data_IF_530329353128
#
_entry.id   IF_530329353128
#
_cell.length_a   1.000
_cell.length_b   1.000
_cell.length_c   1.000
_cell.angle_alpha   90.00
_cell.angle_beta   90.00
_cell.angle_gamma   90.00
#
_symmetry.space_group_name_H-M   'P 1'
#
loop_
_entity.id
_entity.type
_entity.pdbx_description
1 polymer ?
#
# COMPACT_ATOMS: atom_id res chain seq x y z
N UNK A 1 2.90 -51.85 -23.88
CA UNK A 1 2.98 -53.19 -23.18
C UNK A 1 2.17 -52.32 -21.68
N UNK A 2 0.56 -53.10 -21.87
CA UNK A 2 0.25 -53.67 -20.71
C UNK A 2 -0.14 -53.31 -18.84
N UNK A 3 -0.61 -52.96 -18.24
CA UNK A 3 -1.98 -52.95 -18.53
C UNK A 3 -2.44 -53.58 -17.16
N UNK A 4 -3.48 -52.42 -16.68
CA UNK A 4 -4.36 -53.41 -15.75
C UNK A 4 -4.31 -53.72 -14.50
N UNK A 5 -5.01 -52.97 -12.79
CA UNK A 5 -6.71 -53.55 -13.34
C UNK A 5 -6.84 -53.38 -11.59
N UNK A 6 -8.05 -52.27 -11.13
CA UNK A 6 -9.04 -52.35 -10.77
C UNK A 6 -9.51 -53.46 -9.33
N UNK A 7 -9.80 -52.94 -8.56
CA UNK A 7 -11.06 -53.59 -7.79
C UNK A 7 -11.32 -52.68 -6.65
N UNK A 8 -12.83 -52.56 -6.67
CA UNK A 8 -13.77 -51.79 -5.89
C UNK A 8 -14.48 -53.06 -4.70
N UNK A 9 -14.57 -52.25 -3.59
CA UNK A 9 -15.60 -53.00 -2.72
C UNK A 9 -17.03 -51.87 -2.10
N UNK A 10 -17.85 -52.07 -2.07
CA UNK A 10 -19.09 -51.88 -1.42
C UNK A 10 -19.45 -52.78 -0.47
N UNK A 11 -19.74 -52.00 0.44
CA UNK A 11 -20.56 -52.87 1.60
C UNK A 11 -21.90 -51.73 2.45
N UNK A 12 -23.13 -51.95 2.13
CA UNK A 12 -24.29 -51.69 2.50
C UNK A 12 -24.45 -51.48 4.39
N UNK A 13 -25.24 -51.15 4.51
CA UNK A 13 -26.92 -51.12 5.01
C UNK A 13 -26.30 -51.86 7.02
N UNK A 14 -27.16 -51.09 7.97
CA UNK A 14 -28.59 -51.73 8.12
C UNK A 14 -29.58 -51.12 8.93
N UNK A 15 -30.65 -50.32 8.74
CA UNK A 15 -31.94 -50.09 9.21
C UNK A 15 -32.10 -50.45 10.33
N UNK A 16 -32.79 -49.69 11.58
CA UNK A 16 -33.74 -50.27 12.83
C UNK A 16 -34.66 -49.26 13.02
N UNK A 17 -35.85 -49.61 12.54
CA UNK A 17 -36.93 -49.11 13.14
C UNK A 17 -37.42 -49.75 14.26
N UNK A 18 -38.34 -48.90 15.59
CA UNK A 18 -39.38 -49.60 16.11
C UNK A 18 -39.87 -48.28 16.56
N UNK A 19 -41.59 -48.92 16.55
CA UNK A 19 -42.63 -48.65 17.01
C UNK A 19 -43.07 -48.45 18.20
N UNK A 20 -44.11 -47.45 18.45
CA UNK A 20 -44.96 -47.50 19.32
C UNK A 20 -45.11 -48.22 21.12
N UNK A 21 -45.55 -47.08 21.82
CA UNK A 21 -47.02 -47.68 22.16
C UNK A 21 -47.74 -46.48 23.33
N UNK A 22 -48.93 -46.45 22.67
CA UNK A 22 -49.84 -45.51 23.80
C UNK A 22 -49.66 -46.01 25.20
N UNK A 23 -50.24 -44.78 26.12
CA UNK A 23 -51.07 -44.62 27.04
C UNK A 23 -50.95 -43.24 27.55
N UNK A 24 -52.17 -43.38 28.09
CA UNK A 24 -53.25 -42.14 28.47
C UNK A 24 -52.59 -41.77 29.86
N UNK A 25 -53.55 -40.35 30.12
CA UNK A 25 -53.93 -39.54 30.97
C UNK A 25 -53.35 -38.99 32.16
N UNK A 26 -53.98 -37.29 32.23
CA UNK A 26 -54.01 -36.46 33.59
C UNK A 26 -53.10 -35.89 34.26
N UNK A 27 -53.31 -34.71 33.68
CA UNK A 27 -53.50 -33.48 34.22
C UNK A 27 -52.21 -32.79 35.18
N UNK A 28 -51.88 -31.20 35.00
CA UNK A 28 -51.87 -30.46 35.84
C UNK A 28 -51.07 -29.44 35.18
N UNK A 29 -51.83 -28.03 35.02
CA UNK A 29 -50.92 -26.64 34.98
C UNK A 29 -49.88 -26.58 35.41
N UNK A 30 -48.80 -25.90 35.22
CA UNK A 30 -48.14 -24.46 35.42
C UNK A 30 -47.45 -24.18 34.52
N UNK A 31 -47.83 -23.00 34.22
CA UNK A 31 -46.47 -21.99 33.41
C UNK A 31 -45.30 -21.73 33.72
N UNK A 32 -44.74 -21.63 33.04
CA UNK A 32 -43.91 -20.49 32.61
C UNK A 32 -42.73 -20.64 30.98
N UNK A 33 -42.78 -19.91 30.15
CA UNK A 33 -41.79 -19.96 29.41
C UNK A 33 -42.13 -18.49 28.63
N UNK A 34 -41.79 -17.36 29.24
CA UNK A 34 -41.82 -15.89 28.34
C UNK A 34 -40.22 -15.27 28.96
N UNK A 35 -39.01 -15.24 28.50
CA UNK A 35 -38.06 -14.46 28.93
C UNK A 35 -36.88 -15.24 28.23
N UNK A 36 -36.67 -14.87 26.90
CA UNK A 36 -35.22 -15.37 26.25
C UNK A 36 -35.08 -14.81 24.77
N UNK A 37 -35.67 -13.72 24.45
CA UNK A 37 -35.76 -12.89 22.88
C UNK A 37 -35.24 -11.63 23.01
N UNK A 38 -34.29 -10.41 24.31
CA UNK A 38 -34.04 -9.13 24.43
C UNK A 38 -32.62 -9.06 24.04
N UNK A 39 -31.76 -10.34 24.60
CA UNK A 39 -30.57 -9.54 24.76
C UNK A 39 -29.40 -9.64 23.07
N UNK A 40 -30.09 -9.91 21.91
CA UNK A 40 -29.31 -10.39 20.89
C UNK A 40 -29.23 -8.83 20.26
N UNK A 41 -30.33 -8.11 20.32
CA UNK A 41 -30.44 -6.52 19.31
C UNK A 41 -30.02 -5.38 19.80
N UNK A 42 -29.59 -5.45 21.69
CA UNK A 42 -28.53 -4.25 21.66
C UNK A 42 -27.41 -4.19 21.48
N UNK A 43 -26.42 -5.29 21.71
CA UNK A 43 -24.86 -5.35 20.79
C UNK A 43 -24.91 -4.89 19.53
N UNK A 44 -25.93 -5.00 18.70
CA UNK A 44 -25.39 -4.97 17.45
C UNK A 44 -25.88 -3.49 17.13
N UNK A 45 -26.48 -2.36 17.79
CA UNK A 45 -26.79 -0.80 17.79
C UNK A 45 -25.56 -0.04 18.13
N UNK A 46 -24.76 -0.63 19.23
CA UNK A 46 -23.88 0.10 20.17
C UNK A 46 -22.35 -0.20 19.25
N UNK A 47 -22.36 -0.76 18.39
CA UNK A 47 -21.07 -1.14 17.75
C UNK A 47 -21.74 -0.28 16.17
N UNK A 48 -22.48 0.78 15.85
CA UNK A 48 -22.86 0.92 14.61
C UNK A 48 -22.46 2.42 14.58
N UNK A 49 -21.50 3.30 15.93
CA UNK A 49 -21.08 4.86 15.23
C UNK A 49 -19.88 5.00 15.97
N UNK A 50 -18.85 3.97 15.92
CA UNK A 50 -17.66 3.95 16.35
C UNK A 50 -16.39 4.95 15.68
N UNK A 51 -16.74 4.78 14.28
CA UNK A 51 -16.10 5.57 13.61
C UNK A 51 -16.59 7.18 13.17
N UNK A 52 -15.73 8.55 12.83
CA UNK A 52 -16.12 9.62 12.65
C UNK A 52 -17.15 9.07 11.25
N UNK A 53 -18.03 10.13 11.01
CA UNK A 53 -18.38 10.46 9.32
C UNK A 53 -17.55 10.61 8.84
N UNK A 54 -16.86 11.39 8.36
CA UNK A 54 -15.57 11.54 7.72
C UNK A 54 -14.33 11.48 7.83
N UNK A 55 -13.37 10.95 7.09
CA UNK A 55 -11.97 10.70 7.04
C UNK A 55 -10.98 10.85 6.11
N UNK A 56 -10.03 11.83 6.15
CA UNK A 56 -9.17 12.04 5.10
C UNK A 56 -7.75 11.23 5.43
N UNK A 57 -7.36 10.66 4.00
CA UNK A 57 -6.05 10.15 3.54
C UNK A 57 -5.15 11.19 2.59
N UNK A 58 -4.07 11.48 3.44
CA UNK A 58 -2.93 12.13 2.44
C UNK A 58 -2.21 10.99 1.55
N UNK A 59 -2.11 11.11 0.48
CA UNK A 59 -1.15 10.40 -0.56
C UNK A 59 0.07 11.07 -0.77
N UNK A 60 1.24 10.23 -1.01
CA UNK A 60 2.51 10.74 -1.07
C UNK A 60 2.85 11.27 -2.74
N UNK A 61 1.81 11.16 -3.22
CA UNK A 61 1.92 11.69 -4.77
C UNK A 61 0.20 11.48 -5.34
N UNK A 62 0.43 12.34 -6.67
CA UNK A 62 -0.45 12.22 -7.49
C UNK A 62 -1.48 10.72 -7.98
N UNK A 63 -2.90 11.10 -8.18
CA UNK A 63 -3.17 9.50 -8.07
C UNK A 63 -2.82 8.58 -9.11
N UNK A 64 -2.46 7.18 -8.50
CA UNK A 64 -1.54 6.72 -9.75
C UNK A 64 -2.00 4.82 -9.07
N UNK A 65 -1.53 3.96 -9.71
CA UNK A 65 -1.47 2.30 -8.82
C UNK A 65 -1.01 2.25 -7.30
N UNK A 66 -0.11 2.94 -7.15
CA UNK A 66 -0.12 2.69 -5.46
C UNK A 66 -0.51 3.35 -4.22
N UNK A 67 -1.85 3.96 -5.02
CA UNK A 67 -2.64 4.45 -4.50
C UNK A 67 -4.76 3.68 -4.31
N UNK A 68 -4.44 2.83 -5.70
CA UNK A 68 -5.37 2.15 -5.94
C UNK A 68 -6.35 1.88 -4.98
N UNK A 69 -6.33 0.83 -3.95
CA UNK A 69 -7.26 0.30 -3.27
C UNK A 69 -7.66 1.29 -1.98
N UNK A 70 -6.81 2.81 -1.87
CA UNK A 70 -7.47 3.63 -1.63
C UNK A 70 -8.92 4.35 -2.35
N UNK A 71 -8.47 4.75 -3.90
CA UNK A 71 -9.26 5.31 -4.34
C UNK A 71 -10.56 4.43 -4.59
N UNK A 72 -10.12 3.19 -4.69
CA UNK A 72 -11.44 2.00 -4.49
C UNK A 72 -12.49 2.22 -3.13
N UNK A 73 -12.24 2.43 -2.17
CA UNK A 73 -12.70 2.71 -0.84
C UNK A 73 -14.22 4.11 -1.40
N UNK A 74 -13.71 4.71 -2.45
CA UNK A 74 -14.78 5.95 -2.80
C UNK A 74 -15.60 5.48 -4.21
N UNK A 75 -14.78 4.01 -5.13
CA UNK A 75 -14.93 3.96 -6.15
C UNK A 75 -14.46 5.26 -7.15
N UNK A 76 -15.33 5.28 -8.76
CA UNK A 76 -15.55 5.92 -9.57
C UNK A 76 -16.18 7.38 -10.16
N UNK A 77 -17.27 7.31 -8.59
CA UNK A 77 -18.01 8.24 -8.66
C UNK A 77 -17.82 9.42 -7.46
N UNK A 78 -17.03 9.14 -7.04
CA UNK A 78 -16.67 10.55 -6.62
C UNK A 78 -16.22 11.77 -7.27
N UNK A 79 -15.56 13.09 -6.23
CA UNK A 79 -15.89 14.22 -6.85
C UNK A 79 -14.15 15.13 -6.60
N UNK A 80 -13.86 15.16 -7.78
CA UNK A 80 -11.98 15.43 -8.02
C UNK A 80 -12.28 17.42 -7.77
N UNK A 81 -11.74 17.85 -6.91
CA UNK A 81 -11.48 18.87 -6.56
C UNK A 81 -10.07 19.72 -6.94
N UNK A 82 -10.10 20.74 -7.98
CA UNK A 82 -9.08 21.10 -8.58
C UNK A 82 -8.47 21.95 -7.38
N UNK A 83 -9.16 22.91 -6.93
CA UNK A 83 -8.55 23.98 -6.09
C UNK A 83 -7.91 23.31 -4.95
N UNK A 84 -8.83 22.18 -4.11
CA UNK A 84 -8.28 21.83 -3.42
C UNK A 84 -7.05 20.54 -3.52
N UNK A 85 -7.03 19.83 -4.80
CA UNK A 85 -6.22 18.81 -5.37
C UNK A 85 -6.89 17.82 -4.26
N UNK A 86 -8.03 17.32 -4.21
CA UNK A 86 -8.56 16.12 -3.89
C UNK A 86 -9.59 15.49 -4.56
N UNK A 87 -10.05 14.53 -4.00
CA UNK A 87 -10.99 12.97 -4.24
C UNK A 87 -12.00 12.82 -3.32
N UNK A 88 -13.24 13.29 -3.15
CA UNK A 88 -13.98 12.71 -1.80
C UNK A 88 -15.13 12.06 -2.53
N UNK A 89 -15.99 11.45 -1.67
CA UNK A 89 -16.83 11.10 -1.74
C UNK A 89 -17.88 9.88 -0.96
N UNK A 90 -18.77 9.50 -0.90
CA UNK A 90 -18.88 8.39 -0.14
C UNK A 90 -19.21 7.30 0.07
N UNK A 91 -18.11 6.72 1.15
CA UNK A 91 -17.88 5.51 1.37
C UNK A 91 -18.49 4.22 0.42
N UNK A 92 -18.49 3.63 -0.42
CA UNK A 92 -18.99 2.43 -1.10
C UNK A 92 -19.77 1.45 -0.09
N UNK A 93 -20.72 1.09 -0.17
CA UNK A 93 -21.23 0.27 1.20
C UNK A 93 -20.72 -1.16 1.87
N UNK A 94 -20.32 -1.69 0.52
CA UNK A 94 -19.70 -2.64 0.88
C UNK A 94 -18.43 -2.74 2.11
N UNK A 95 -17.75 -1.28 2.54
CA UNK A 95 -16.77 -0.69 2.43
C UNK A 95 -16.93 0.04 3.90
N UNK A 96 -18.29 0.62 3.82
CA UNK A 96 -18.87 1.39 5.03
C UNK A 96 -18.63 0.60 6.09
N UNK A 97 -18.04 0.86 7.48
CA UNK A 97 -18.08 0.64 8.43
C UNK A 97 -18.12 1.42 9.66
N UNK A 98 -18.83 1.11 11.13
CA UNK A 98 -18.66 2.17 12.03
C UNK A 98 -19.46 3.78 12.03
N UNK A 99 -20.29 3.58 11.25
CA UNK A 99 -20.61 5.38 11.09
C UNK A 99 -19.84 5.87 9.82
N UNK A 100 -18.68 5.91 9.35
CA UNK A 100 -17.93 6.55 8.36
C UNK A 100 -18.94 6.29 7.19
N UNK A 101 -19.04 7.88 6.37
CA UNK A 101 -19.95 7.79 5.20
C UNK A 101 -19.11 8.37 4.25
N UNK A 102 -18.12 9.19 4.45
CA UNK A 102 -17.59 9.62 2.97
C UNK A 102 -15.75 9.98 4.05
N UNK A 103 -15.00 9.90 2.36
CA UNK A 103 -13.64 9.70 2.56
C UNK A 103 -13.19 10.87 1.73
N UNK A 104 -12.50 11.62 2.06
CA UNK A 104 -11.36 12.62 1.25
C UNK A 104 -10.23 12.49 0.79
N UNK A 105 -9.56 12.28 -0.03
CA UNK A 105 -8.06 11.93 -0.78
C UNK A 105 -7.67 12.99 -0.85
N UNK A 106 -6.45 13.46 -0.22
CA UNK A 106 -5.73 14.48 -0.65
C UNK A 106 -4.29 13.90 -1.47
N UNK A 107 -4.10 14.69 -2.40
CA UNK A 107 -2.93 14.69 -3.35
C UNK A 107 -1.81 14.85 -2.01
N UNK A 108 -0.44 14.56 -2.91
CA UNK A 108 0.59 15.24 -2.55
C UNK A 108 0.98 16.77 -2.57
N UNK A 109 1.64 17.11 -1.08
CA UNK A 109 1.81 18.72 -0.90
C UNK A 109 3.32 19.20 -1.04
N UNK A 110 3.70 19.34 -1.91
CA UNK A 110 5.20 19.40 -2.49
C UNK A 110 6.58 20.39 -1.27
N UNK A 111 5.05 21.84 -0.36
CA UNK A 111 5.87 22.04 0.34
C UNK A 111 5.45 21.67 1.89
N UNK A 112 5.21 20.45 1.95
CA UNK A 112 4.63 19.81 3.13
C UNK A 112 5.23 18.30 2.99
N UNK A 113 5.87 17.88 4.72
CA UNK A 113 6.17 16.25 4.31
C UNK A 113 4.84 16.06 5.26
N UNK A 114 4.66 14.51 4.18
CA UNK A 114 3.37 14.03 5.32
C UNK A 114 3.55 13.32 6.59
N UNK A 115 4.26 13.39 7.37
CA UNK A 115 4.52 13.33 8.85
C UNK A 115 4.07 14.90 9.60
N UNK A 116 4.15 15.85 8.89
CA UNK A 116 3.82 17.11 9.41
C UNK A 116 2.74 17.41 8.74
N UNK A 117 2.25 16.80 8.00
CA UNK A 117 0.70 16.87 7.76
C UNK A 117 -0.34 16.12 8.58
N UNK A 118 0.18 14.83 9.34
CA UNK A 118 -0.33 14.12 10.23
C UNK A 118 -0.67 14.92 11.76
N UNK A 119 0.95 15.45 11.62
CA UNK A 119 1.01 16.40 13.11
C UNK A 119 0.46 17.42 13.27
N UNK A 120 -0.16 18.24 12.04
CA UNK A 120 -0.95 19.57 12.15
C UNK A 120 -2.49 18.89 11.96
N UNK A 121 -2.56 17.65 11.61
CA UNK A 121 -3.93 17.40 11.85
C UNK A 121 -5.00 17.66 10.47
N UNK A 122 -4.17 17.52 9.44
CA UNK A 122 -4.78 18.21 8.19
C UNK A 122 -5.13 16.68 7.67
N UNK A 123 -4.68 15.47 7.94
CA UNK A 123 -5.26 14.35 7.47
C UNK A 123 -5.33 13.56 8.69
N UNK A 124 -6.35 12.64 8.15
CA UNK A 124 -5.98 11.37 9.39
C UNK A 124 -5.45 10.44 9.75
N UNK A 125 -5.05 10.25 8.47
CA UNK A 125 -4.07 8.95 8.01
C UNK A 125 -3.40 9.80 6.75
N UNK A 126 -1.74 9.10 6.27
CA UNK A 126 -0.83 9.34 5.38
C UNK A 126 -0.43 8.27 4.76
N UNK A 127 -0.07 8.05 3.53
CA UNK A 127 0.99 7.09 2.77
C UNK A 127 2.56 7.83 3.38
N UNK A 128 3.31 7.03 4.03
CA UNK A 128 4.39 7.51 4.40
C UNK A 128 5.65 6.13 4.21
N UNK A 129 6.41 5.89 3.69
CA UNK A 129 7.47 4.90 3.87
C UNK A 129 7.55 4.45 4.76
N UNK A 130 7.47 3.13 5.28
CA UNK A 130 7.95 2.77 7.20
C UNK A 130 9.91 3.19 7.26
N UNK A 131 10.68 3.30 6.44
CA UNK A 131 11.70 3.89 6.65
C UNK A 131 11.91 5.42 7.02
N UNK A 132 10.92 6.37 6.43
CA UNK A 132 10.63 7.24 6.54
C UNK A 132 9.59 7.47 8.33
N UNK A 133 9.15 6.54 8.46
CA UNK A 133 8.33 6.48 9.98
C UNK A 133 9.63 6.33 10.68
N UNK A 134 10.63 5.25 10.55
CA UNK A 134 11.25 4.94 11.16
C UNK A 134 12.33 6.28 11.72
N UNK A 135 12.55 7.00 10.55
CA UNK A 135 13.52 7.90 10.38
C UNK A 135 13.00 9.34 11.68
N UNK A 136 11.64 9.19 11.39
CA UNK A 136 11.17 10.42 12.48
C UNK A 136 10.31 10.14 13.65
N UNK A 137 10.74 8.89 13.76
CA UNK A 137 10.18 8.47 15.21
C UNK A 137 10.40 8.87 16.68
N UNK A 138 11.19 9.59 16.39
CA UNK A 138 11.41 10.74 17.78
C UNK A 138 10.89 11.86 17.46
N UNK A 139 10.89 12.54 16.73
CA UNK A 139 10.07 13.37 16.51
C UNK A 139 8.68 13.47 16.44
N UNK A 140 8.19 13.05 15.20
CA UNK A 140 6.92 12.58 14.97
C UNK A 140 6.32 11.00 15.33
N UNK A 141 5.23 11.16 16.85
CA UNK A 141 5.09 9.90 17.23
C UNK A 141 3.82 9.48 16.69
N UNK A 142 4.15 8.76 15.35
CA UNK A 142 3.33 8.30 14.54
C UNK A 142 3.29 6.23 14.75
N UNK A 143 2.00 5.87 14.17
CA UNK A 143 2.00 4.40 13.78
C UNK A 143 1.54 4.07 12.36
N UNK A 144 1.82 2.84 12.34
CA UNK A 144 1.84 2.12 10.97
C UNK A 144 0.71 1.35 11.00
N UNK A 145 -0.53 1.15 10.78
CA UNK A 145 -1.56 0.40 10.94
C UNK A 145 -1.53 -0.30 9.84
N UNK A 146 -1.38 -0.59 8.35
CA UNK A 146 -1.71 -1.48 7.65
C UNK A 146 -0.36 -1.15 6.57
N UNK A 147 -0.07 -2.08 6.13
CA UNK A 147 0.76 -2.04 4.66
C UNK A 147 -0.24 -2.13 3.21
N UNK A 148 0.35 -1.33 2.24
CA UNK A 148 -0.43 -1.30 1.10
C UNK A 148 0.12 -2.32 0.03
N UNK A 149 1.58 -2.41 -0.97
CA UNK A 149 2.38 -2.46 -1.37
C UNK A 149 3.71 -3.67 -0.42
N UNK A 150 3.51 -4.78 -0.98
CA UNK A 150 4.92 -5.66 -0.21
C UNK A 150 6.13 -5.03 -0.29
N UNK A 151 6.68 -4.95 -2.03
CA UNK A 151 7.63 -4.59 -2.68
C UNK A 151 7.34 -3.43 -2.88
N UNK A 152 8.60 -2.28 -3.08
CA UNK A 152 8.69 -1.20 -3.26
C UNK A 152 8.75 -1.12 -4.74
N UNK A 153 8.19 -0.37 -5.52
CA UNK A 153 8.34 -0.15 -7.09
C UNK A 153 9.46 0.77 -7.24
N UNK A 154 10.15 1.20 -5.92
CA UNK A 154 10.83 2.60 -5.93
C UNK A 154 12.21 1.73 -6.97
N UNK A 155 12.86 2.52 -7.84
CA UNK A 155 13.76 1.97 -8.27
C UNK A 155 15.00 3.02 -9.26
N UNK A 156 16.26 2.65 -9.54
CA UNK A 156 16.88 3.40 -10.27
C UNK A 156 17.06 3.16 -11.44
N UNK A 157 17.37 3.88 -12.45
CA UNK A 157 16.96 3.46 -14.05
C UNK A 157 18.16 4.03 -14.83
N UNK A 158 18.67 3.88 -15.55
CA UNK A 158 19.23 3.53 -16.64
C UNK A 158 19.23 3.52 -18.38
N UNK A 159 19.93 4.43 -19.31
CA UNK A 159 20.05 4.20 -20.81
C UNK A 159 20.48 2.63 -20.95
N UNK A 160 20.33 1.48 -21.23
CA UNK A 160 21.42 0.49 -21.33
C UNK A 160 22.20 0.35 -22.42
N UNK A 161 22.25 1.71 -23.78
CA UNK A 161 22.90 1.49 -24.19
C UNK A 161 24.07 2.55 -23.86
N UNK A 162 24.18 3.41 -22.86
CA UNK A 162 24.97 4.02 -22.24
C UNK A 162 25.82 3.76 -21.33
N UNK A 163 24.91 2.78 -20.13
CA UNK A 163 25.43 2.20 -18.80
C UNK A 163 25.23 0.90 -19.19
N UNK A 164 26.73 -0.20 -18.99
CA UNK A 164 26.39 -1.67 -19.02
C UNK A 164 26.51 -2.21 -17.76
N UNK A 165 25.25 -2.15 -17.19
CA UNK A 165 25.07 -2.84 -15.84
C UNK A 165 24.28 -3.92 -15.85
N UNK A 166 25.54 -4.77 -14.83
CA UNK A 166 25.16 -6.16 -14.54
C UNK A 166 24.23 -6.63 -13.27
N UNK A 167 25.14 -5.75 -12.18
CA UNK A 167 24.40 -5.76 -10.50
C UNK A 167 24.65 -4.36 -10.17
N UNK A 168 23.60 -4.11 -9.19
CA UNK A 168 23.77 -2.74 -8.77
C UNK A 168 25.50 -2.32 -8.52
N UNK A 169 26.36 -2.87 -7.60
CA UNK A 169 28.22 -2.58 -7.93
C UNK A 169 28.42 -1.44 -9.08
N UNK A 170 28.06 -2.12 -10.03
CA UNK A 170 28.51 -1.39 -11.37
C UNK A 170 28.25 -0.07 -11.62
N UNK A 171 27.11 0.69 -10.67
CA UNK A 171 26.37 1.80 -10.69
C UNK A 171 27.87 2.67 -10.62
N UNK A 172 28.60 2.55 -9.13
CA UNK A 172 29.66 2.97 -9.04
C UNK A 172 30.89 3.01 -9.90
N UNK A 173 30.89 2.60 -10.50
CA UNK A 173 31.99 2.23 -11.83
C UNK A 173 31.98 3.19 -13.31
N UNK A 174 30.58 3.69 -13.08
CA UNK A 174 30.58 4.50 -14.25
C UNK A 174 30.76 6.21 -14.14
N UNK A 175 30.58 6.53 -12.53
CA UNK A 175 30.76 7.60 -12.40
C UNK A 175 29.43 8.99 -12.79
N UNK A 176 28.42 8.20 -13.14
CA UNK A 176 27.88 9.08 -13.98
C UNK A 176 26.77 9.54 -12.66
N UNK A 177 26.06 10.85 -12.34
CA UNK A 177 24.95 10.86 -11.61
C UNK A 177 23.57 9.94 -11.42
N UNK A 178 23.38 9.62 -10.26
CA UNK A 178 21.72 9.26 -9.77
C UNK A 178 20.83 10.46 -9.41
N UNK A 179 19.96 10.87 -10.48
CA UNK A 179 19.26 12.07 -9.80
C UNK A 179 18.02 11.37 -9.14
N UNK A 180 18.09 11.86 -8.34
CA UNK A 180 16.67 11.46 -7.02
C UNK A 180 15.83 13.10 -5.99
N UNK A 181 14.84 12.77 -5.39
CA UNK A 181 14.57 13.33 -4.70
C UNK A 181 15.53 13.32 -3.63
N UNK A 182 15.64 15.04 -2.60
CA UNK A 182 16.67 14.88 -1.41
C UNK A 182 15.82 14.08 -0.16
N UNK A 183 16.55 13.62 -0.12
CA UNK A 183 16.48 13.58 1.69
C UNK A 183 15.84 11.97 1.58
N UNK A 184 15.93 10.65 0.60
CA UNK A 184 15.74 9.86 0.31
C UNK A 184 16.16 8.32 0.89
N UNK A 185 16.32 7.78 1.86
CA UNK A 185 16.71 6.57 2.69
C UNK A 185 17.24 5.80 1.70
N UNK A 186 17.23 5.16 0.68
CA UNK A 186 17.78 4.85 -0.25
C UNK A 186 18.70 5.13 -1.08
N UNK A 187 19.37 5.94 -1.45
CA UNK A 187 20.27 7.01 -1.74
C UNK A 187 21.76 6.56 -0.48
N UNK A 188 21.22 6.90 0.42
CA UNK A 188 21.57 6.46 1.67
C UNK A 188 22.57 5.09 1.95
N UNK A 189 21.46 4.31 1.44
CA UNK A 189 21.70 2.82 1.47
C UNK A 189 22.77 2.61 0.77
N UNK A 190 22.61 3.25 -0.97
CA UNK A 190 23.29 2.64 -2.40
C UNK A 190 24.47 3.14 -1.80
N UNK A 191 24.94 4.24 -1.16
CA UNK A 191 26.16 4.90 -0.67
C UNK A 191 27.02 4.34 0.09
N UNK A 192 26.10 3.75 1.40
CA UNK A 192 26.93 3.08 2.48
C UNK A 192 27.05 1.72 2.13
N UNK A 193 26.25 0.98 0.98
CA UNK A 193 26.88 -0.41 0.48
C UNK A 193 28.13 -0.11 -0.45
N UNK A 194 28.46 0.90 -1.00
CA UNK A 194 29.40 1.01 -1.97
C UNK A 194 28.94 1.28 -3.91
N UNK A 195 27.76 1.04 -3.75
CA UNK A 195 26.85 1.04 -5.51
C UNK A 195 27.10 2.36 -5.81
N UNK A 196 27.20 3.70 -5.25
CA UNK A 196 27.78 4.94 -5.77
C UNK A 196 28.23 5.44 -4.50
N UNK A 197 29.06 6.45 -4.98
CA UNK A 197 29.62 7.90 -4.00
C UNK A 197 28.38 8.76 -3.88
N UNK A 198 29.09 9.71 -2.52
CA UNK A 198 28.24 10.59 -2.55
C UNK A 198 28.37 11.66 -3.49
N UNK A 199 29.04 12.01 -4.15
CA UNK A 199 29.57 12.85 -5.32
C UNK A 199 29.10 12.21 -6.60
N UNK A 200 28.37 11.15 -6.43
CA UNK A 200 27.27 10.82 -8.14
C UNK A 200 26.00 11.03 -7.40
N UNK A 201 25.58 11.51 -5.96
CA UNK A 201 24.37 11.90 -5.60
C UNK A 201 24.11 13.22 -6.41
N UNK A 202 22.77 13.18 -6.90
CA UNK A 202 22.15 14.46 -7.29
C UNK A 202 20.60 14.81 -6.95
N UNK A 203 20.64 15.45 -5.99
CA UNK A 203 18.94 15.52 -5.09
C UNK A 203 18.52 16.76 -6.09
N UNK A 204 18.19 16.65 -6.76
CA UNK A 204 17.86 17.79 -7.57
C UNK A 204 16.77 17.67 -8.65
N UNK A 205 16.30 15.91 -8.35
CA UNK A 205 14.98 15.57 -8.81
C UNK A 205 13.61 16.88 -8.87
N UNK A 206 12.72 16.41 -9.98
CA UNK A 206 11.60 17.37 -9.33
C UNK A 206 10.54 16.93 -9.75
N UNK A 207 10.58 15.13 -10.38
CA UNK A 207 9.68 14.52 -10.78
C UNK A 207 8.86 14.67 -12.51
N UNK A 208 10.17 15.45 -12.86
CA UNK A 208 9.83 15.87 -14.65
C UNK A 208 10.91 15.10 -14.86
N UNK A 209 10.82 14.66 -16.48
CA UNK A 209 11.77 13.87 -17.58
C UNK A 209 12.84 15.33 -18.06
N UNK A 210 12.25 16.78 -17.55
CA UNK A 210 13.43 17.48 -18.18
C UNK A 210 14.25 17.13 -18.28
N UNK A 211 14.99 16.62 -17.13
CA UNK A 211 16.61 16.66 -17.43
C UNK A 211 17.15 15.71 -17.77
N UNK A 212 16.55 14.08 -17.22
CA UNK A 212 16.84 13.07 -18.17
C UNK A 212 17.26 12.92 -19.42
N UNK A 213 15.64 14.46 -20.10
CA UNK A 213 15.87 14.88 -21.68
C UNK A 213 16.79 15.91 -22.21
N UNK A 214 16.85 16.40 -21.44
CA UNK A 214 18.35 17.22 -21.30
C UNK A 214 19.26 16.88 -21.61
N UNK A 215 20.03 15.69 -20.60
CA UNK A 215 21.44 14.95 -20.62
C UNK A 215 21.11 13.85 -21.61
N UNK A 216 19.92 13.56 -22.79
CA UNK A 216 20.43 12.06 -23.16
C UNK A 216 20.36 10.98 -22.20
N UNK A 217 20.13 10.75 -21.50
CA UNK A 217 19.95 9.81 -20.63
C UNK A 217 21.46 9.44 -19.86
N UNK A 218 21.99 10.50 -20.08
CA UNK A 218 23.12 10.18 -19.25
C UNK A 218 23.58 9.63 -17.84
N UNK A 219 22.52 10.12 -17.12
CA UNK A 219 22.48 9.88 -15.96
C UNK A 219 21.43 8.33 -15.27
N UNK A 220 21.98 8.24 -14.01
CA UNK A 220 20.86 7.35 -13.00
C UNK A 220 19.83 8.10 -13.47
N UNK A 221 18.43 7.49 -13.03
CA UNK A 221 17.25 8.79 -12.33
C UNK A 221 16.53 7.21 -11.45
N UNK A 222 15.79 8.28 -10.30
CA UNK A 222 15.14 7.10 -9.48
C UNK A 222 13.33 7.24 -10.34
N UNK A 223 12.64 6.71 -10.38
CA UNK A 223 11.29 6.22 -10.69
C UNK A 223 10.85 5.57 -9.90
N UNK A 224 9.01 5.51 -10.00
CA UNK A 224 8.48 4.29 -9.79
C UNK A 224 8.96 3.25 -10.88
N UNK A 225 8.92 1.97 -10.70
CA UNK A 225 8.92 1.15 -12.09
C UNK A 225 7.83 0.83 -12.57
N UNK A 226 6.21 1.06 -12.08
CA UNK A 226 5.13 0.97 -12.54
C UNK A 226 4.59 2.24 -13.29
N UNK A 227 5.50 3.40 -13.31
CA UNK A 227 5.66 4.57 -14.36
C UNK A 227 6.56 4.95 -15.20
N UNK A 228 7.78 5.42 -14.44
CA UNK A 228 8.27 5.68 -15.31
C UNK A 228 8.95 4.68 -16.09
N UNK A 229 8.94 3.38 -16.54
CA UNK A 229 9.68 2.45 -17.22
C UNK A 229 8.60 3.12 -18.43
N UNK A 230 7.15 2.68 -18.47
CA UNK A 230 6.24 2.83 -19.69
C UNK A 230 6.56 4.10 -20.01
N UNK A 231 6.54 5.16 -19.71
CA UNK A 231 6.34 6.48 -19.69
C UNK A 231 7.83 6.75 -20.67
N UNK A 232 8.96 6.28 -20.25
CA UNK A 232 10.00 6.57 -21.22
C UNK A 232 10.18 5.92 -22.60
N UNK A 233 9.37 4.17 -22.35
CA UNK A 233 9.43 3.61 -23.59
C UNK A 233 8.70 4.08 -24.24
N UNK A 234 7.36 4.55 -24.03
CA UNK A 234 6.57 4.61 -25.41
C UNK A 234 6.35 6.27 -25.47
N UNK A 235 5.94 6.86 -24.40
CA UNK A 235 6.20 8.58 -24.47
C UNK A 235 6.87 9.05 -24.24
N UNK A 236 7.40 9.20 -23.95
CA UNK A 236 8.57 10.42 -23.53
C UNK A 236 9.67 10.52 -24.41
N UNK A 237 9.57 11.38 -25.56
CA UNK A 237 11.10 11.34 -26.59
C UNK A 237 12.12 11.67 -26.33
N UNK A 238 12.89 11.23 -25.85
CA UNK A 238 14.10 11.26 -24.82
C UNK A 238 15.49 11.05 -25.52
N UNK A 239 15.51 10.18 -26.78
CA UNK A 239 16.36 9.31 -27.39
C UNK A 239 16.31 9.32 -28.68
N UNK A 240 17.20 10.10 -29.43
CA UNK A 240 16.84 11.06 -31.18
C UNK A 240 15.41 11.02 -31.99
N UNK A 241 14.79 12.00 -30.50
CA UNK A 241 13.64 12.24 -30.53
C UNK A 241 12.50 11.62 -30.52
N UNK A 242 12.42 10.21 -29.83
CA UNK A 242 11.53 8.99 -29.77
C UNK A 242 11.57 8.79 -28.28
N UNK A 243 10.70 7.63 -27.85
CA UNK A 243 10.91 7.01 -26.59
C UNK A 243 12.10 5.45 -27.05
N UNK A 244 12.62 5.49 -25.96
CA UNK A 244 13.73 4.21 -26.17
C UNK A 244 13.56 3.58 -24.67
N UNK A 245 14.35 2.29 -25.05
CA UNK A 245 13.96 1.05 -23.78
C UNK A 245 14.64 1.64 -22.78
N UNK A 246 14.43 1.82 -21.23
CA UNK A 246 15.53 1.84 -19.91
C UNK A 246 15.48 0.52 -19.64
N UNK A 247 16.76 0.68 -18.61
CA UNK A 247 16.86 -0.82 -17.72
C UNK A 247 16.83 0.17 -16.23
N UNK A 248 16.55 -1.18 -15.31
CA UNK A 248 16.57 -0.69 -14.07
C UNK A 248 16.71 -1.86 -12.94
N UNK A 249 17.21 -1.22 -11.79
CA UNK A 249 17.14 -2.26 -10.72
C UNK A 249 15.96 -1.39 -9.42
N UNK A 250 14.87 -2.06 -8.72
CA UNK A 250 14.23 -1.66 -7.70
C UNK A 250 14.93 -1.43 -6.63
N UNK A 251 14.85 -0.87 -5.60
CA UNK A 251 15.02 -0.41 -4.44
C UNK A 251 15.81 -2.08 -3.74
N UNK A 252 14.14 -2.51 -3.56
CA UNK A 252 14.22 -3.93 -3.43
C UNK A 252 15.13 -5.18 -3.82
N UNK A 253 15.42 -5.06 -4.96
CA UNK A 253 16.34 -5.60 -5.77
C UNK A 253 18.12 -5.36 -5.64
N UNK A 254 17.67 -4.04 -5.14
CA UNK A 254 19.61 -3.92 -4.72
C UNK A 254 19.57 -4.18 -3.07
N UNK A 255 18.63 -4.93 -2.45
CA UNK A 255 18.82 -5.15 -0.95
C UNK A 255 18.28 -4.03 0.15
N UNK A 256 17.14 -3.08 -0.37
CA UNK A 256 16.70 -2.23 0.53
C UNK A 256 14.96 -2.44 0.56
N UNK A 257 15.04 -3.24 1.37
CA UNK A 257 13.55 -3.80 1.01
C UNK A 257 12.54 -3.11 2.53
N UNK A 258 12.66 -2.20 1.51
CA UNK A 258 11.67 -0.98 2.34
C UNK A 258 10.11 -1.44 2.42
N UNK A 259 9.01 -1.16 2.87
CA UNK A 259 7.66 -0.77 2.71
C UNK A 259 7.52 0.14 1.68
N UNK A 260 6.90 0.44 0.69
CA UNK A 260 6.75 1.48 0.02
C UNK A 260 5.49 2.09 0.93
N UNK A 261 5.07 3.43 0.40
CA UNK A 261 3.78 3.89 1.22
C UNK A 261 2.79 2.86 1.97
N UNK A 262 3.08 2.93 3.18
CA UNK A 262 2.29 2.50 4.38
C UNK A 262 1.01 3.63 4.85
N UNK A 263 0.21 2.69 4.76
CA UNK A 263 -0.85 3.80 6.09
C UNK A 263 -0.50 4.09 7.23
N UNK A 264 -0.29 5.17 7.42
CA UNK A 264 0.39 5.52 9.04
C UNK A 264 -0.60 6.63 9.72
N UNK A 265 -0.64 6.74 10.89
CA UNK A 265 -1.48 8.00 11.93
C UNK A 265 -0.30 8.27 13.03
N UNK A 266 -0.71 9.43 13.36
CA UNK A 266 -0.22 10.05 14.90
C UNK A 266 -1.18 8.40 15.66
N UNK A 267 -0.47 8.00 16.82
CA UNK A 267 -0.34 7.20 17.50
C UNK A 267 -1.25 7.73 18.74
N UNK A 268 -1.70 8.58 18.71
CA UNK A 268 -2.84 9.62 19.82
C UNK A 268 -4.10 8.74 19.03
N UNK A 269 -4.43 9.77 17.73
CA UNK A 269 -5.46 9.57 16.84
C UNK A 269 -5.80 7.94 16.65
N UNK A 270 -4.53 6.96 16.03
CA UNK A 270 -4.73 5.05 16.64
C UNK A 270 -5.65 5.18 17.51
N UNK A 271 -4.94 5.78 18.52
CA UNK A 271 -5.49 5.14 19.82
C UNK A 271 -6.99 5.76 19.99
N UNK A 272 -7.12 6.95 19.84
CA UNK A 272 -8.76 7.24 19.71
C UNK A 272 -9.48 6.54 18.73
N UNK A 273 -8.96 6.14 17.73
CA UNK A 273 -9.90 5.43 16.24
C UNK A 273 -9.72 4.23 17.00
N UNK A 274 -9.42 3.75 18.06
CA UNK A 274 -9.00 2.12 17.85
C UNK A 274 -10.12 1.11 17.82
N UNK A 275 -11.53 1.50 18.46
CA UNK A 275 -12.43 0.56 17.43
C UNK A 275 -12.98 0.61 15.98
N UNK A 276 -12.80 2.14 15.49
CA UNK A 276 -12.69 2.40 14.45
C UNK A 276 -12.04 1.32 13.52
N UNK A 277 -10.43 1.81 13.84
CA UNK A 277 -9.64 0.63 12.93
C UNK A 277 -9.84 -0.28 12.80
N UNK A 278 -9.56 -1.21 13.81
CA UNK A 278 -10.46 -2.63 13.78
C UNK A 278 -11.89 -3.16 13.23
N UNK A 279 -12.71 -2.18 12.76
CA UNK A 279 -13.64 -2.46 11.53
C UNK A 279 -13.05 -1.91 10.13
N UNK A 280 -12.57 -0.91 10.36
CA UNK A 280 -11.88 -0.01 8.79
C UNK A 280 -10.83 -1.10 7.89
N UNK A 281 -9.42 -1.05 8.83
CA UNK A 281 -8.61 -1.77 8.61
C UNK A 281 -8.85 -2.90 7.33
N UNK A 282 -9.50 -3.87 8.02
CA UNK A 282 -10.14 -4.78 6.88
C UNK A 282 -10.48 -4.32 5.57
N UNK A 283 -11.11 -3.37 6.20
CA UNK A 283 -12.16 -3.45 4.68
C UNK A 283 -11.33 -2.08 3.28
N UNK A 284 -10.39 -1.32 4.28
CA UNK A 284 -9.24 -0.89 3.41
C UNK A 284 -8.88 -1.80 2.64
N UNK A 285 -8.17 -3.15 3.35
CA UNK A 285 -7.29 -4.25 2.37
C UNK A 285 -8.12 -4.77 1.50
N UNK A 286 -9.72 -4.65 1.78
CA UNK A 286 -10.39 -5.66 1.23
C UNK A 286 -10.46 -4.74 0.19
N UNK A 287 -10.65 -3.64 0.21
CA UNK A 287 -10.61 -2.36 -1.09
C UNK A 287 -9.33 -2.11 -2.13
N UNK A 288 -8.03 -2.94 -1.41
CA UNK A 288 -6.67 -3.44 -2.56
C UNK A 288 -7.12 -4.25 -2.96
N UNK A 289 -7.23 -5.52 -2.30
CA UNK A 289 -7.70 -6.78 -3.01
C UNK A 289 -8.78 -6.67 -3.93
N UNK A 290 -9.72 -5.54 -3.85
CA UNK A 290 -10.52 -5.97 -4.91
C UNK A 290 -10.46 -4.95 -6.02
N UNK A 291 -9.32 -3.93 -5.92
CA UNK A 291 -8.86 -2.99 -6.90
C UNK A 291 -7.71 -3.76 -7.50
N UNK A 292 -6.92 -4.74 -6.96
CA UNK A 292 -5.76 -5.75 -7.64
C UNK A 292 -6.59 -6.64 -9.19
N UNK A 293 -8.06 -7.13 -8.47
CA UNK A 293 -8.81 -8.24 -9.52
C UNK A 293 -9.54 -7.59 -10.30
N UNK A 294 -9.92 -6.27 -10.06
CA UNK A 294 -10.63 -5.72 -11.30
C UNK A 294 -9.75 -4.19 -11.30
N UNK A 295 -9.07 -3.80 -11.53
CA UNK A 295 -8.33 -2.48 -11.28
C UNK A 295 -9.08 -1.47 -12.72
N UNK A 296 -9.49 -1.84 -13.69
CA UNK A 296 -10.31 -0.75 -14.73
C UNK A 296 -10.73 0.18 -14.16
N UNK A 297 -11.88 0.07 -13.70
CA UNK A 297 -12.62 0.95 -13.07
C UNK A 297 -12.29 2.19 -12.19
N UNK A 298 -11.27 1.64 -11.53
CA UNK A 298 -10.50 2.41 -10.49
C UNK A 298 -9.53 3.92 -11.36
N UNK A 299 -8.63 3.06 -12.57
CA UNK A 299 -7.55 3.37 -13.40
C UNK A 299 -8.06 4.52 -14.12
N UNK A 300 -9.29 4.31 -14.75
CA UNK A 300 -10.06 4.66 -15.64
C UNK A 300 -10.96 5.99 -14.75
N UNK A 301 -10.83 6.02 -13.34
CA UNK A 301 -11.31 7.68 -12.60
C UNK A 301 -10.28 7.94 -11.99
N UNK A 302 -8.99 7.27 -11.85
CA UNK A 302 -7.35 8.64 -11.65
C UNK A 302 -7.19 8.97 -12.67
N UNK A 303 -7.35 8.70 -13.92
CA UNK A 303 -6.85 9.01 -15.31
C UNK A 303 -7.65 10.25 -15.48
N UNK A 304 -9.01 10.48 -14.87
CA UNK A 304 -9.69 12.27 -15.31
C UNK A 304 -9.95 12.77 -14.04
N UNK A 305 -9.16 12.20 -12.65
CA UNK A 305 -8.84 12.42 -11.44
C UNK A 305 -7.77 13.70 -11.58
N UNK A 306 -6.95 13.00 -12.37
CA UNK A 306 -5.46 13.80 -12.46
C UNK A 306 -6.15 15.11 -13.82
N UNK A 307 -6.00 14.36 -14.57
CA UNK A 307 -6.81 15.84 -15.59
C UNK A 307 -7.49 16.95 -15.01
N UNK A 308 -8.18 16.65 -14.14
CA UNK A 308 -9.11 17.59 -13.77
C UNK A 308 -8.11 18.52 -12.36
N UNK A 309 -7.11 17.51 -12.01
CA UNK A 309 -6.20 18.25 -11.08
C UNK A 309 -5.14 19.51 -11.80
N UNK A 310 -5.08 19.16 -13.22
CA UNK A 310 -4.27 20.12 -14.19
C UNK A 310 -2.95 19.80 -13.44
N UNK A 311 -2.30 18.86 -13.25
CA UNK A 311 -1.07 18.92 -12.82
C UNK A 311 -0.25 18.04 -13.63
N UNK A 312 0.53 18.37 -13.51
CA UNK A 312 2.23 17.63 -14.53
C UNK A 312 2.00 16.34 -14.81
N UNK A 313 1.56 15.44 -13.75
CA UNK A 313 1.41 14.17 -14.02
C UNK A 313 0.52 13.49 -14.39
N UNK A 314 0.82 12.53 -15.73
CA UNK A 314 -0.59 12.20 -16.77
C UNK A 314 -0.30 10.42 -16.62
N UNK A 315 -1.67 10.16 -16.64
CA UNK A 315 -1.71 9.04 -16.77
C UNK A 315 -2.42 8.36 -18.20
N UNK A 316 -2.31 7.03 -18.46
CA UNK A 316 -2.87 6.53 -19.97
C UNK A 316 -4.06 5.20 -19.35
N UNK A 317 -4.80 4.97 -20.25
CA UNK A 317 -4.71 3.22 -19.78
C UNK A 317 -3.47 2.37 -19.79
N UNK A 318 -2.51 2.60 -21.14
CA UNK A 318 -1.62 1.60 -21.52
C UNK A 318 -0.38 1.88 -20.61
N UNK A 319 -0.39 2.86 -19.72
CA UNK A 319 0.63 3.12 -18.37
C UNK A 319 0.27 2.03 -17.39
N UNK A 320 -1.55 2.49 -16.90
CA UNK A 320 -2.06 1.45 -15.75
C UNK A 320 -1.75 0.04 -16.35
N UNK A 321 -1.86 -0.52 -17.27
CA UNK A 321 -2.05 -1.58 -17.80
C UNK A 321 -0.83 -2.69 -17.68
N UNK A 322 0.06 -1.33 -18.06
CA UNK A 322 1.59 -2.22 -18.08
C UNK A 322 2.02 -1.74 -16.51
N UNK A 323 1.86 -1.08 -15.79
CA UNK A 323 1.75 -1.14 -14.31
C UNK A 323 1.67 -2.48 -13.41
N UNK A 324 -0.07 -2.48 -13.88
CA UNK A 324 -0.45 -3.25 -13.14
C UNK A 324 0.26 -5.19 -13.44
N UNK A 325 0.47 -5.38 -14.77
CA UNK A 325 1.10 -6.45 -15.32
C UNK A 325 2.43 -6.47 -14.33
N UNK A 326 3.04 -5.16 -14.38
CA UNK A 326 4.59 -5.61 -13.77
C UNK A 326 4.29 -5.61 -11.95
N UNK A 327 3.06 -5.15 -11.20
CA UNK A 327 2.96 -5.39 -9.87
C UNK A 327 2.54 -6.76 -10.02
N UNK A 328 1.93 -7.34 -10.71
CA UNK A 328 1.90 -9.29 -10.33
C UNK A 328 3.14 -9.20 -11.05
N UNK A 329 3.88 -9.28 -11.90
CA UNK A 329 5.41 -9.81 -12.55
C UNK A 329 6.12 -10.01 -11.08
N UNK A 330 6.31 -8.80 -10.83
CA UNK A 330 7.19 -8.80 -9.63
C UNK A 330 7.02 -8.95 -8.21
N UNK A 331 5.55 -9.57 -8.28
CA UNK A 331 4.71 -9.88 -6.92
C UNK A 331 4.89 -8.53 -6.13
N UNK A 332 4.41 -7.15 -6.47
CA UNK A 332 4.73 -6.05 -5.37
C UNK A 332 3.08 -6.33 -4.50
N UNK A 333 2.65 -6.81 -4.79
CA UNK A 333 1.22 -6.69 -4.23
C UNK A 333 1.20 -8.63 -3.93
N UNK A 334 1.47 -8.58 -2.66
CA UNK A 334 1.46 -9.95 -1.63
C UNK A 334 0.95 -10.60 -0.29
N UNK A 335 0.39 -11.24 0.06
CA UNK A 335 0.63 -11.29 1.28
C UNK A 335 1.43 -11.54 2.19
N UNK A 336 1.31 -11.23 3.63
CA UNK A 336 2.19 -11.69 4.82
C UNK A 336 2.69 -12.94 5.39
N UNK A 337 3.26 -13.25 5.99
CA UNK A 337 3.42 -14.52 6.50
C UNK A 337 2.52 -15.05 7.18
N UNK A 338 1.24 -14.04 7.94
CA UNK A 338 0.05 -14.31 8.32
C UNK A 338 -1.15 -14.67 7.44
N UNK A 339 -0.80 -14.50 6.12
CA UNK A 339 -2.06 -14.73 5.33
C UNK A 339 -2.91 -13.70 4.72
N UNK A 340 -2.93 -12.42 5.28
CA UNK A 340 -3.07 -11.20 5.09
C UNK A 340 -2.00 -10.23 4.71
N UNK A 341 -3.47 -9.77 3.85
CA UNK A 341 -3.18 -8.50 2.79
C UNK A 341 -2.87 -7.27 3.61
N UNK A 342 -2.19 -7.52 4.73
CA UNK A 342 -2.44 -6.16 5.92
C UNK A 342 -0.97 -6.07 6.70
N UNK A 343 -0.24 -7.16 7.03
CA UNK A 343 0.75 -7.05 8.21
C UNK A 343 2.06 -6.97 7.61
N UNK A 344 2.94 -6.11 8.53
CA UNK A 344 3.96 -5.85 8.48
C UNK A 344 4.74 -6.92 9.11
N UNK A 345 5.49 -7.41 8.78
CA UNK A 345 6.46 -8.62 9.08
C UNK A 345 7.50 -8.13 9.47
N UNK A 346 7.63 -8.83 10.65
CA UNK A 346 8.58 -8.02 11.86
C UNK A 346 10.17 -8.62 11.53
N UNK A 347 10.29 -9.61 10.99
CA UNK A 347 12.33 -9.79 10.64
C UNK A 347 12.35 -8.63 9.61
N UNK A 348 11.69 -8.41 8.86
CA UNK A 348 11.84 -7.71 7.70
C UNK A 348 11.87 -5.90 8.15
N UNK A 349 10.81 -5.63 9.30
CA UNK A 349 10.91 -4.74 9.72
C UNK A 349 12.15 -3.97 10.45
N UNK A 350 12.89 -4.88 11.37
CA UNK A 350 14.06 -5.29 12.16
C UNK A 350 15.52 -5.16 11.37
N UNK A 351 14.95 -6.04 10.31
CA UNK A 351 16.03 -5.99 8.85
C UNK A 351 16.24 -4.69 8.30
N UNK A 352 15.09 -3.93 8.21
CA UNK A 352 15.27 -2.67 7.31
C UNK A 352 15.76 -1.78 8.88
N UNK A 353 15.37 -1.85 9.97
CA UNK A 353 15.56 -0.80 11.32
C UNK A 353 17.17 -0.83 10.97
N UNK A 354 17.52 -2.24 11.29
CA UNK A 354 19.06 -2.38 10.91
C UNK A 354 20.14 -1.52 10.39
N UNK A 355 19.61 -1.72 8.87
CA UNK A 355 20.45 -0.90 7.90
C UNK A 355 19.80 0.67 8.09
N UNK A 356 18.84 1.15 8.37
CA UNK A 356 18.42 2.73 8.49
C UNK A 356 19.29 3.08 9.97
N UNK A 357 19.28 2.12 10.82
CA UNK A 357 19.76 3.12 11.87
C UNK A 357 21.77 2.85 11.85
N UNK A 358 22.14 2.38 11.34
CA UNK A 358 23.63 2.40 11.01
C UNK A 358 23.77 3.53 9.80
N UNK A 359 22.90 3.82 9.31
CA UNK A 359 23.29 4.85 8.25
C UNK A 359 22.81 5.82 9.05
N UNK A 360 21.90 6.47 9.65
CA UNK A 360 21.09 7.72 10.74
C UNK A 360 22.25 7.92 12.12
N UNK A 361 22.61 6.98 12.52
CA UNK A 361 24.24 6.97 13.78
C UNK A 361 24.82 7.87 12.88
N UNK A 362 25.30 7.24 11.81
CA UNK A 362 26.38 8.23 10.88
C UNK A 362 26.24 9.12 10.79
N UNK A 363 25.11 10.09 10.75
CA UNK A 363 24.04 11.06 10.07
C UNK A 363 23.91 12.15 11.30
N UNK A 364 23.70 11.76 12.72
CA UNK A 364 23.98 12.27 14.17
C UNK A 364 21.98 12.39 14.04
N UNK A 365 21.58 11.23 13.38
CA UNK A 365 19.82 11.35 12.80
C UNK A 365 19.83 10.71 14.61
N UNK A 366 18.88 11.01 15.42
CA UNK A 366 18.15 10.01 16.39
C UNK A 366 16.87 9.60 15.90
N UNK A 367 16.64 7.94 15.93
CA UNK A 367 15.82 7.04 15.53
C UNK A 367 15.05 6.34 16.72
N UNK A 368 13.93 5.60 16.80
CA UNK A 368 13.73 5.10 17.86
C UNK A 368 14.71 3.78 18.61
N UNK A 369 14.90 3.75 19.57
CA UNK A 369 15.26 2.53 19.86
C UNK A 369 14.77 1.08 20.18
N UNK A 370 13.44 0.90 19.06
CA UNK A 370 12.24 -0.60 19.25
C UNK A 370 11.54 0.01 18.09
N UNK A 371 11.87 -0.55 17.10
CA UNK A 371 11.04 -0.81 15.66
C UNK A 371 9.49 -1.20 15.76
N UNK A 372 9.14 -2.01 16.66
CA UNK A 372 8.02 -2.40 16.93
C UNK A 372 7.30 -0.84 17.90
N UNK A 373 7.46 -0.17 18.50
CA UNK A 373 6.89 0.99 18.55
C UNK A 373 6.06 2.18 17.20
N UNK A 374 7.04 1.48 16.29
CA UNK A 374 6.78 2.77 15.24
C UNK A 374 5.59 1.52 13.73
N UNK A 375 4.62 0.87 14.44
CA UNK A 375 3.95 -0.08 13.54
C UNK A 375 2.82 -1.05 14.58
N UNK A 376 2.26 -1.53 14.35
CA UNK A 376 0.96 -2.50 14.90
C UNK A 376 0.52 -3.15 13.72
N UNK A 377 0.21 -4.75 13.80
CA UNK A 377 -0.29 -5.55 12.94
C UNK A 377 -1.85 -5.75 14.08
N UNK A 378 -2.21 -5.39 14.85
CA UNK A 378 -3.26 -5.60 15.85
C UNK A 378 -4.72 -5.12 14.86
N UNK A 379 -4.89 -4.38 14.10
CA UNK A 379 -5.92 -4.28 13.28
C UNK A 379 -5.63 -5.16 11.78
N UNK A 380 -4.84 -5.66 11.61
CA UNK A 380 -5.50 -6.56 10.48
C UNK A 380 -5.67 -7.98 10.80
N UNK A 381 -6.28 -8.35 11.99
CA UNK A 381 -6.99 -9.23 11.89
C UNK A 381 -7.81 -8.97 11.27
N UNK A 382 -8.96 -10.39 10.64
CA UNK A 382 -9.88 -10.69 9.67
C UNK A 382 -9.93 -9.65 8.51
N UNK A 383 -8.62 -9.30 8.24
CA UNK A 383 -7.88 -8.49 6.96
C UNK A 383 -8.17 -9.66 5.52
N UNK A 384 -8.56 -9.83 4.82
CA UNK A 384 -8.34 -10.57 3.65
C UNK A 384 -6.87 -10.59 3.65
N UNK A 385 -6.99 -12.07 2.68
CA UNK A 385 -5.69 -12.57 1.80
C UNK A 385 -6.03 -12.11 0.47
N UNK A 386 -4.94 -12.18 -0.13
CA UNK A 386 -5.07 -12.06 -1.95
C UNK A 386 -4.95 -13.50 -2.95
#
# INVERSE_FOLDING_TARGET
>A
MKAQKTVAALSLLTFGLIAVACGDDDEAASTTAAAETTAAAETTAAAANVCPEKLTIQTDWFPELEHGGTYQLIGPNGTADKATVSYSGPVQSQYAVGGLKELTINTIKFDKANASVLLDGEADMAYITLGDVIKDSKAVPMVVIAKTLDKDPQMVMWDPTQHDIQKPEDILATGASVLHFPGTGYIDYMIGKGYMTADQSNPSYDGSDAKWVAEGGSFFQQGFATNEVYKYENDIAWKDGKPADVSFYTVADMGFDNYPAVITMMQDKATELDACLTLLVPKMQQAWVDFLNDPKPITDAMIKINETHDGFWALSEGLNEAGIALIEEKQMAGNSADGTYCSIDPERAATLYGQLKEIFDAQGVEITDDVTSVYTNKYCAGAPGR
#
